data_IF_957540018122
#
_entry.id   IF_957540018122
#
_cell.length_a   1.000
_cell.length_b   1.000
_cell.length_c   1.000
_cell.angle_alpha   90.00
_cell.angle_beta   90.00
_cell.angle_gamma   90.00
#
_symmetry.space_group_name_H-M   'P 1'
#
loop_
_entity.id
_entity.type
_entity.pdbx_description
1 polymer ?
#
# COMPACT_ATOMS: atom_id res chain seq x y z
N UNK A 1 0.95 -24.90 -14.00
CA UNK A 1 1.58 -23.90 -14.62
C UNK A 1 0.80 -22.84 -14.05
N UNK A 2 1.12 -22.48 -12.87
CA UNK A 2 0.93 -20.68 -13.12
C UNK A 2 1.44 -19.62 -14.19
N UNK A 3 0.55 -18.81 -14.95
CA UNK A 3 1.36 -17.77 -15.76
C UNK A 3 1.97 -16.76 -14.76
N UNK A 4 3.04 -16.83 -14.79
CA UNK A 4 3.45 -15.61 -13.65
C UNK A 4 3.98 -14.54 -15.25
N UNK A 5 3.31 -13.11 -13.86
CA UNK A 5 4.36 -11.99 -14.73
C UNK A 5 5.62 -11.56 -14.05
N UNK A 6 6.42 -11.34 -15.12
CA UNK A 6 7.46 -10.70 -14.50
C UNK A 6 7.37 -9.30 -13.75
N UNK A 7 8.18 -8.63 -13.19
CA UNK A 7 7.75 -6.97 -13.31
C UNK A 7 7.65 -5.88 -14.66
N UNK A 8 8.86 -6.68 -15.01
CA UNK A 8 9.35 -5.62 -16.28
C UNK A 8 7.97 -6.20 -17.28
N UNK A 9 7.20 -6.98 -17.65
CA UNK A 9 6.20 -7.58 -18.08
C UNK A 9 4.74 -6.26 -17.89
N UNK A 10 4.73 -6.50 -16.69
CA UNK A 10 3.87 -5.67 -15.98
C UNK A 10 4.16 -4.17 -15.72
N UNK A 11 5.56 -3.46 -15.80
CA UNK A 11 5.38 -2.36 -16.27
C UNK A 11 5.74 -2.29 -17.84
N UNK A 12 5.46 -2.59 -18.75
CA UNK A 12 5.32 -2.80 -20.40
C UNK A 12 3.93 -2.47 -20.39
N UNK A 13 3.00 -3.38 -19.52
CA UNK A 13 1.53 -3.28 -20.00
C UNK A 13 1.06 -2.24 -19.78
N UNK A 14 1.65 -1.96 -18.36
CA UNK A 14 0.99 -0.40 -17.87
C UNK A 14 1.04 0.77 -18.75
N UNK A 15 2.90 1.03 -19.32
CA UNK A 15 2.38 2.01 -20.14
C UNK A 15 1.69 2.13 -21.17
N UNK A 16 2.01 0.61 -21.63
CA UNK A 16 1.14 0.66 -23.17
C UNK A 16 -0.69 0.63 -22.69
N UNK A 17 -1.45 0.53 -21.77
CA UNK A 17 -2.06 0.60 -21.25
C UNK A 17 -2.38 2.01 -20.57
N UNK A 18 -1.90 2.83 -20.78
CA UNK A 18 -1.78 4.37 -20.02
C UNK A 18 -2.09 4.10 -18.55
N UNK A 19 -1.29 3.38 -17.90
CA UNK A 19 -1.00 3.40 -16.12
C UNK A 19 -2.49 2.84 -15.85
N UNK A 20 -3.46 2.01 -16.30
CA UNK A 20 -4.66 1.38 -16.49
C UNK A 20 -5.81 2.75 -15.46
N UNK A 21 -6.21 3.52 -16.32
CA UNK A 21 -6.92 4.92 -15.75
C UNK A 21 -8.11 4.38 -15.03
N UNK A 22 -8.93 3.57 -15.55
CA UNK A 22 -9.94 2.74 -14.89
C UNK A 22 -9.37 1.04 -13.91
N UNK A 23 -8.31 1.04 -13.45
CA UNK A 23 -8.28 0.05 -12.30
C UNK A 23 -7.93 0.64 -11.37
N UNK A 24 -9.28 -0.17 -10.40
CA UNK A 24 -9.73 0.26 -9.49
C UNK A 24 -8.83 -0.63 -8.21
N UNK A 25 -9.32 -1.63 -8.29
CA UNK A 25 -9.02 -2.89 -7.62
C UNK A 25 -7.94 -3.90 -8.32
N UNK A 26 -6.68 -3.72 -6.90
CA UNK A 26 -5.54 -5.03 -7.71
C UNK A 26 -5.33 -5.95 -6.61
N UNK A 27 -5.04 -7.47 -6.66
CA UNK A 27 -4.70 -8.60 -6.41
C UNK A 27 -3.27 -8.85 -6.94
N UNK A 28 -2.49 -8.69 -5.67
CA UNK A 28 -1.22 -9.80 -5.92
C UNK A 28 -1.06 -10.89 -4.53
N UNK A 29 -1.69 -12.00 -5.11
CA UNK A 29 -1.46 -13.28 -3.92
C UNK A 29 -0.44 -14.34 -4.17
N UNK A 30 0.12 -14.39 -5.23
CA UNK A 30 1.73 -15.41 -4.77
C UNK A 30 2.33 -14.95 -6.03
N UNK A 31 3.70 -14.64 -5.51
CA UNK A 31 4.79 -14.51 -5.80
C UNK A 31 5.96 -15.21 -5.88
N UNK A 32 6.95 -14.81 -6.54
CA UNK A 32 8.22 -15.98 -6.51
C UNK A 32 9.80 -15.62 -6.19
N UNK A 33 9.25 -14.01 -5.62
CA UNK A 33 10.70 -13.06 -5.19
C UNK A 33 9.92 -12.24 -4.40
N UNK A 34 10.47 -10.90 -3.46
CA UNK A 34 9.84 -10.22 -2.99
C UNK A 34 9.64 -9.22 -4.37
N UNK A 35 8.56 -8.12 -3.91
CA UNK A 35 8.03 -7.32 -4.46
C UNK A 35 8.50 -5.74 -4.33
N UNK A 36 8.92 -4.75 -4.88
CA UNK A 36 9.41 -4.10 -4.75
C UNK A 36 7.82 -2.89 -5.23
N UNK A 37 7.33 -2.74 -3.86
CA UNK A 37 5.54 -2.40 -3.90
C UNK A 37 5.22 -0.87 -4.16
N UNK A 38 6.36 0.20 -3.77
CA UNK A 38 6.90 1.30 -4.43
C UNK A 38 6.66 1.66 -6.00
N UNK A 39 7.31 0.72 -6.60
CA UNK A 39 7.61 0.65 -7.99
C UNK A 39 6.09 0.19 -8.72
N UNK A 40 5.85 -1.19 -8.13
CA UNK A 40 4.52 -1.58 -8.63
C UNK A 40 3.30 -0.51 -8.68
N UNK A 41 3.29 0.10 -7.24
CA UNK A 41 1.82 1.18 -7.02
C UNK A 41 2.33 2.46 -8.52
N UNK A 42 3.54 3.00 -8.56
CA UNK A 42 3.90 3.67 -9.63
C UNK A 42 3.38 3.32 -10.61
N UNK A 43 2.76 2.39 -11.37
CA UNK A 43 2.55 1.52 -12.71
C UNK A 43 1.06 1.44 -12.35
N UNK A 44 0.70 2.04 -11.44
CA UNK A 44 -1.03 1.89 -11.24
C UNK A 44 -1.58 3.22 -10.26
N UNK A 45 -1.35 4.25 -10.56
CA UNK A 45 -1.43 5.65 -9.97
C UNK A 45 -3.12 6.26 -9.56
N UNK A 46 -3.94 5.45 -10.55
CA UNK A 46 -5.49 5.37 -10.64
C UNK A 46 -5.83 4.70 -9.25
N UNK A 47 -4.94 3.28 -9.22
CA UNK A 47 -5.64 2.48 -8.13
C UNK A 47 -6.24 2.65 -6.78
N UNK A 48 -7.67 2.67 -6.32
CA UNK A 48 -7.86 2.73 -4.99
C UNK A 48 -7.74 1.73 -3.89
N UNK A 49 -7.52 0.54 -4.43
CA UNK A 49 -7.69 -0.77 -3.60
C UNK A 49 -6.66 -1.75 -4.11
N UNK A 50 -5.81 -2.25 -2.97
CA UNK A 50 -4.55 -2.67 -2.90
C UNK A 50 -3.87 -3.74 -2.09
N UNK A 51 -4.51 -5.20 -2.77
CA UNK A 51 -3.44 -6.49 -1.45
C UNK A 51 -2.72 -7.17 -2.05
N UNK A 52 -1.40 -6.90 -1.05
CA UNK A 52 -0.54 -7.49 -1.70
C UNK A 52 -0.05 -8.78 -0.73
N UNK A 53 -0.57 -9.92 -0.78
CA UNK A 53 -0.55 -10.96 0.21
C UNK A 53 0.66 -11.79 -0.59
N UNK A 54 1.86 -11.22 -1.06
CA UNK A 54 2.78 -11.98 -1.46
C UNK A 54 3.35 -13.46 -1.34
N UNK A 55 2.64 -14.15 -0.90
CA UNK A 55 3.09 -15.25 -0.44
C UNK A 55 4.22 -16.31 -1.38
N UNK A 56 5.22 -17.27 -0.81
CA UNK A 56 5.51 -16.98 0.64
C UNK A 56 6.60 -15.63 1.08
N UNK A 57 6.41 -14.80 0.19
CA UNK A 57 8.06 -13.94 0.01
C UNK A 57 6.72 -12.15 0.59
N UNK A 58 7.02 -10.98 0.34
CA UNK A 58 6.76 -9.74 1.00
C UNK A 58 6.88 -8.97 -0.17
N UNK A 59 6.18 -7.85 0.37
CA UNK A 59 5.96 -6.49 -0.24
C UNK A 59 6.80 -5.45 0.57
N UNK A 60 7.77 -5.26 -0.43
CA UNK A 60 8.91 -4.11 0.53
C UNK A 60 8.38 -2.90 0.20
N UNK A 61 8.26 -2.40 0.78
CA UNK A 61 8.52 -0.46 0.88
C UNK A 61 9.53 0.47 1.14
N UNK A 62 10.26 0.30 0.54
CA UNK A 62 11.60 1.85 0.84
C UNK A 62 11.19 2.85 1.42
N UNK A 63 12.46 3.39 1.87
CA UNK A 63 11.78 4.52 2.75
C UNK A 63 11.05 5.41 1.96
N UNK A 64 11.48 6.06 0.67
CA UNK A 64 11.39 6.82 -0.31
C UNK A 64 9.74 6.29 -0.67
N UNK A 65 9.29 5.07 -1.17
CA UNK A 65 8.44 4.87 -1.39
C UNK A 65 7.29 4.98 0.18
N UNK A 66 7.55 5.00 1.05
CA UNK A 66 6.64 5.80 2.14
C UNK A 66 6.60 6.85 2.17
N UNK A 67 7.29 7.53 1.99
CA UNK A 67 6.97 9.39 1.85
C UNK A 67 6.66 9.81 0.91
N UNK A 68 6.65 9.37 -0.06
CA UNK A 68 5.95 8.86 -1.54
C UNK A 68 4.80 8.92 -1.46
N UNK A 69 4.32 7.40 -0.69
CA UNK A 69 2.38 7.85 -0.06
C UNK A 69 2.25 8.04 0.57
N UNK A 70 3.06 9.01 1.89
CA UNK A 70 3.04 9.73 2.78
C UNK A 70 2.16 10.94 2.15
N UNK A 71 2.45 11.34 1.41
CA UNK A 71 2.21 13.11 0.70
C UNK A 71 1.24 12.95 -0.79
N UNK A 72 0.80 11.53 -0.84
CA UNK A 72 0.16 11.46 -2.40
C UNK A 72 0.70 11.47 -3.43
N UNK A 73 2.06 11.56 -3.46
CA UNK A 73 3.18 11.54 -4.97
C UNK A 73 2.89 10.26 -5.35
N UNK A 74 3.17 9.04 -4.68
CA UNK A 74 2.74 7.69 -4.96
C UNK A 74 1.63 7.06 -4.13
N UNK A 75 0.57 6.72 -5.32
CA UNK A 75 -0.70 6.35 -5.62
C UNK A 75 -1.54 7.02 -4.82
N UNK A 76 -1.68 8.64 -5.66
CA UNK A 76 -2.41 9.34 -4.89
C UNK A 76 -3.88 9.07 -4.69
N UNK A 77 -4.72 7.79 -5.23
CA UNK A 77 -5.82 7.58 -4.82
C UNK A 77 -6.59 6.80 -4.27
N UNK A 78 -5.18 5.77 -3.42
CA UNK A 78 -5.18 4.94 -2.36
C UNK A 78 -6.17 4.92 -1.49
N UNK A 79 -6.78 4.06 -0.94
CA UNK A 79 -7.56 4.52 0.14
C UNK A 79 -7.93 2.68 0.99
N UNK A 80 -7.71 1.79 0.48
CA UNK A 80 -7.58 0.66 1.06
C UNK A 80 -6.47 -0.61 0.12
N UNK A 81 -5.49 -0.72 1.68
CA UNK A 81 -4.15 -1.14 1.58
C UNK A 81 -4.32 -2.47 2.46
N UNK A 82 -3.87 -3.52 1.60
CA UNK A 82 -4.14 -4.68 2.62
C UNK A 82 -2.87 -5.47 2.27
N UNK A 83 -1.91 -6.09 3.19
CA UNK A 83 -0.60 -6.61 3.16
C UNK A 83 0.31 -6.83 4.37
N UNK A 84 1.33 -8.01 3.63
CA UNK A 84 2.16 -8.69 4.72
C UNK A 84 3.75 -7.69 4.65
N UNK A 85 3.66 -6.64 5.35
CA UNK A 85 4.80 -5.21 5.03
C UNK A 85 6.13 -5.77 6.12
N UNK A 86 7.09 -5.65 6.08
CA UNK A 86 8.19 -5.74 6.76
C UNK A 86 8.64 -4.76 7.71
N UNK A 87 8.23 -3.57 7.60
CA UNK A 87 8.77 -2.36 8.06
C UNK A 87 7.49 -1.71 9.01
N UNK A 88 7.04 -2.83 9.99
CA UNK A 88 6.13 -1.82 10.45
C UNK A 88 5.35 -0.79 11.31
N UNK A 89 7.26 -0.50 11.83
CA UNK A 89 6.79 1.07 12.54
C UNK A 89 6.82 2.09 11.23
N UNK A 90 7.79 2.34 10.65
CA UNK A 90 7.92 3.50 9.47
C UNK A 90 6.81 2.77 8.52
N UNK A 91 6.11 1.99 8.33
CA UNK A 91 4.65 2.20 7.56
C UNK A 91 3.80 3.06 8.52
N UNK A 92 3.47 1.88 9.50
CA UNK A 92 2.35 3.11 10.78
C UNK A 92 2.80 4.71 10.68
N UNK A 93 3.95 4.96 10.39
CA UNK A 93 4.24 6.64 10.37
C UNK A 93 3.95 7.31 9.12
N UNK A 94 3.61 6.52 8.16
CA UNK A 94 3.68 6.53 6.54
C UNK A 94 1.77 6.38 6.74
N UNK A 95 1.03 5.97 7.24
CA UNK A 95 -0.28 5.54 7.48
C UNK A 95 -0.93 7.17 8.21
N UNK A 96 -0.15 7.41 9.33
CA UNK A 96 -0.39 8.47 10.09
C UNK A 96 -0.68 9.74 9.32
N UNK A 97 0.90 9.90 8.83
CA UNK A 97 1.25 11.16 7.78
C UNK A 97 0.34 11.45 6.67
N UNK A 98 -0.26 9.97 5.74
CA UNK A 98 -1.04 10.45 4.83
C UNK A 98 -2.35 10.78 5.38
N UNK A 99 -2.77 10.54 6.40
CA UNK A 99 -4.18 10.60 6.97
C UNK A 99 -4.06 12.54 6.96
N UNK A 100 -2.58 12.70 8.00
CA UNK A 100 -2.93 13.74 8.60
C UNK A 100 -2.80 15.03 6.83
N UNK A 101 -1.75 14.37 6.17
CA UNK A 101 -1.95 15.32 4.72
C UNK A 101 -3.02 14.89 3.91
N UNK A 102 -3.89 14.43 4.06
CA UNK A 102 -5.17 14.20 3.41
C UNK A 102 -6.30 15.02 3.98
N UNK A 103 -6.19 15.40 5.23
CA UNK A 103 -6.75 16.47 6.34
C UNK A 103 -6.57 17.89 5.62
N UNK A 104 -5.09 17.76 5.36
CA UNK A 104 -4.53 19.30 5.14
C UNK A 104 -5.05 19.24 3.30
N UNK A 105 -4.96 18.39 2.53
CA UNK A 105 -5.19 18.40 1.57
C UNK A 105 -6.42 19.69 1.08
N UNK A 106 -6.31 20.07 -0.34
CA UNK A 106 -7.10 21.13 -0.74
C UNK A 106 -8.18 20.42 -2.15
N UNK A 107 -7.62 19.60 -2.87
CA UNK A 107 -7.57 19.05 -3.75
C UNK A 107 -7.73 17.92 -3.80
N UNK A 108 -8.10 16.90 -2.64
CA UNK A 108 -8.17 15.61 -2.08
C UNK A 108 -6.74 14.77 -2.16
N UNK A 109 -5.89 15.22 -2.25
CA UNK A 109 -4.43 14.36 -2.46
C UNK A 109 -4.03 14.74 -1.45
N UNK A 110 -3.10 13.69 -0.66
CA UNK A 110 -3.18 12.20 -0.97
C UNK A 110 -4.93 11.72 -0.50
N UNK A 111 -6.02 10.76 -1.84
CA UNK A 111 -7.18 10.52 -0.85
C UNK A 111 -6.56 10.07 0.44
N UNK A 112 -7.61 10.24 1.60
CA UNK A 112 -7.09 9.48 3.12
C UNK A 112 -7.37 7.89 3.29
N UNK A 113 -6.54 7.07 3.83
CA UNK A 113 -6.77 5.72 3.98
C UNK A 113 -8.91 5.22 4.56
N UNK A 114 -9.16 4.64 4.19
CA UNK A 114 -10.08 4.12 4.46
C UNK A 114 -10.30 2.53 4.83
N UNK A 115 -9.09 1.72 4.73
CA UNK A 115 -8.98 0.81 5.57
C UNK A 115 -7.42 0.33 4.99
N UNK A 116 -6.90 0.08 6.15
CA UNK A 116 -5.40 -0.88 5.94
C UNK A 116 -5.35 -1.80 7.16
N UNK A 117 -4.72 -2.65 6.57
CA UNK A 117 -4.93 -4.27 7.38
C UNK A 117 -2.96 -4.85 6.68
N UNK A 118 -2.58 -4.97 8.07
CA UNK A 118 -1.46 -5.84 7.69
C UNK A 118 -0.94 -6.58 8.79
N UNK A 119 -0.20 -7.61 9.02
CA UNK A 119 0.17 -8.57 10.16
C UNK A 119 1.40 -7.94 10.87
N UNK A 120 0.42 -7.44 11.93
CA UNK A 120 1.57 -7.01 13.13
C UNK A 120 1.92 -8.09 14.13
N UNK A 121 3.07 -8.51 14.28
CA UNK A 121 4.14 -9.39 15.40
C UNK A 121 4.31 -8.79 16.32
N UNK A 122 4.80 -7.41 16.87
CA UNK A 122 4.81 -7.37 17.95
C UNK A 122 3.70 -6.76 18.97
N UNK A 123 3.81 -6.57 20.28
CA UNK A 123 3.00 -6.20 21.49
C UNK A 123 2.82 -4.65 21.35
N UNK A 124 4.15 -4.17 20.94
CA UNK A 124 4.89 -2.36 20.47
C UNK A 124 4.45 -1.58 19.72
N UNK A 125 3.76 -2.72 18.31
CA UNK A 125 2.80 -2.32 17.50
C UNK A 125 1.35 -2.35 17.52
N UNK A 126 0.71 -3.32 18.20
CA UNK A 126 -0.39 -3.61 18.88
C UNK A 126 -0.73 -2.65 20.01
N UNK A 127 0.18 -1.76 20.46
CA UNK A 127 -0.32 -0.91 21.67
C UNK A 127 -0.27 0.51 20.55
N UNK A 128 0.65 0.33 19.31
CA UNK A 128 0.77 1.80 18.62
C UNK A 128 -0.96 1.47 17.42
N UNK A 129 -1.31 0.50 17.41
CA UNK A 129 -2.42 0.26 16.72
C UNK A 129 -3.98 0.75 17.63
N UNK A 130 -3.97 0.46 18.83
CA UNK A 130 -4.97 0.81 19.30
C UNK A 130 -4.96 2.48 19.49
N UNK A 131 -3.96 3.27 19.71
CA UNK A 131 -3.69 4.60 19.96
C UNK A 131 -4.42 5.06 18.35
N UNK A 132 -3.94 4.80 17.31
CA UNK A 132 -4.10 5.08 15.89
C UNK A 132 -5.66 4.92 15.58
N UNK A 133 -6.51 4.20 16.08
CA UNK A 133 -7.73 3.33 16.10
C UNK A 133 -8.19 4.66 17.04
N UNK A 134 -7.98 4.91 17.94
CA UNK A 134 -8.75 5.73 18.93
C UNK A 134 -8.94 7.41 18.55
N UNK A 135 -7.88 7.55 16.90
CA UNK A 135 -7.57 8.79 16.58
C UNK A 135 -8.27 8.53 15.08
N UNK A 136 -9.20 8.01 15.14
CA UNK A 136 -10.26 7.17 13.72
C UNK A 136 -9.38 6.70 12.64
N UNK A 137 -7.88 6.36 12.92
CA UNK A 137 -7.27 5.97 11.73
C UNK A 137 -7.25 4.68 11.75
N UNK A 138 -8.31 4.12 10.23
CA UNK A 138 -8.51 2.88 9.79
C UNK A 138 -7.77 1.78 9.64
N UNK A 139 -6.37 1.57 10.47
CA UNK A 139 -5.21 0.37 10.47
C UNK A 139 -6.27 -0.64 11.46
N UNK A 140 -5.88 -2.20 11.01
CA UNK A 140 -6.36 -3.00 11.45
C UNK A 140 -5.60 -4.36 11.34
N UNK A 141 -5.21 -5.50 12.47
CA UNK A 141 -4.55 -6.29 12.08
C UNK A 141 -5.42 -6.91 11.39
N UNK A 142 -4.60 -7.78 10.33
CA UNK A 142 -5.03 -9.17 9.60
C UNK A 142 -4.74 -10.32 10.35
N UNK A 143 -5.28 -11.11 10.53
CA UNK A 143 -5.41 -12.44 11.13
C UNK A 143 -5.81 -13.15 9.35
N UNK A 144 -4.26 -14.33 9.08
CA UNK A 144 -4.38 -14.86 8.47
C UNK A 144 -5.17 -16.35 9.21
#
# INVERSE_FOLDING_TARGET
MFNAWSMTAFQSLSQRSNHFPNLSDFLLSITTSDVDAGTLLASMPYVTSVSLQCYPFNAIFHHQALNELASGSLAPRLQNLVGCISNGKEFMDMVESRMTNAQMSSDGVPAPFTKVEVPFRSEGDVARLFDMRQREIPIYRWFL
#
